data_IF_767346382920
#
_entry.id   IF_767346382920
#
_cell.length_a   1.000
_cell.length_b   1.000
_cell.length_c   1.000
_cell.angle_alpha   90.00
_cell.angle_beta   90.00
_cell.angle_gamma   90.00
#
_symmetry.space_group_name_H-M   'P 1'
#
loop_
_entity.id
_entity.type
_entity.pdbx_description
1 polymer ?
#
# COMPACT_ATOMS: atom_id res chain seq x y z
N UNK A 1 -2.46 1.69 7.97
CA UNK A 1 -2.74 0.89 6.66
C UNK A 1 -2.41 -0.61 7.91
N UNK A 2 -3.61 -1.64 8.12
CA UNK A 2 -2.76 -2.82 8.76
C UNK A 2 -2.09 -3.71 8.28
N UNK A 3 -0.65 -3.65 8.37
CA UNK A 3 0.53 -4.51 7.79
C UNK A 3 0.55 -5.85 7.61
N UNK A 4 0.39 -6.52 6.38
CA UNK A 4 0.76 -8.17 6.53
C UNK A 4 1.83 -8.84 6.57
N UNK A 5 1.99 -9.81 7.04
CA UNK A 5 2.92 -10.68 7.12
C UNK A 5 3.49 -11.80 6.43
N UNK A 6 2.31 -11.88 4.85
CA UNK A 6 1.88 -12.28 3.83
C UNK A 6 2.24 -11.33 3.09
N UNK A 7 2.57 -10.44 2.40
CA UNK A 7 2.44 -9.60 1.30
C UNK A 7 1.88 -8.01 1.35
N UNK A 8 2.21 -7.88 0.50
CA UNK A 8 1.60 -5.88 0.43
C UNK A 8 0.75 -5.87 -0.46
N UNK A 9 -0.24 -4.55 -0.31
CA UNK A 9 -1.25 -4.27 -0.49
C UNK A 9 -1.56 -3.36 -1.62
N UNK A 10 -1.98 -3.10 -2.64
CA UNK A 10 -2.38 -2.18 -3.01
C UNK A 10 -4.07 -1.43 -3.62
N UNK A 11 -4.51 -1.09 -2.87
CA UNK A 11 -5.97 -1.03 -2.85
C UNK A 11 -6.35 0.78 -4.02
N UNK A 12 -7.37 0.04 -4.86
CA UNK A 12 -7.89 1.50 -5.82
C UNK A 12 -9.30 1.65 -5.18
N UNK A 13 -9.89 2.51 -4.26
CA UNK A 13 -11.20 2.22 -3.89
C UNK A 13 -11.94 2.82 -4.62
N UNK A 14 -11.80 3.97 -5.83
CA UNK A 14 -12.96 4.22 -6.61
C UNK A 14 -13.42 3.08 -7.44
N UNK A 15 -12.50 2.26 -8.07
CA UNK A 15 -12.52 0.92 -9.34
C UNK A 15 -12.64 0.01 -8.63
N UNK A 16 -12.71 0.06 -7.15
CA UNK A 16 -13.23 -1.44 -6.04
C UNK A 16 -12.51 -2.33 -6.44
N UNK A 17 -11.01 -2.45 -6.92
CA UNK A 17 -10.43 -3.31 -7.09
C UNK A 17 -8.84 -2.90 -6.29
N UNK A 18 -7.94 -4.20 -6.31
CA UNK A 18 -7.00 -4.31 -5.23
C UNK A 18 -5.91 -4.95 -5.81
N UNK A 19 -4.27 -5.07 -5.58
CA UNK A 19 -3.61 -5.85 -6.10
C UNK A 19 -2.84 -6.32 -4.78
N UNK A 20 -2.50 -7.50 -4.62
CA UNK A 20 -1.77 -8.41 -3.67
C UNK A 20 -0.49 -8.64 -4.11
N UNK A 21 0.70 -8.62 -3.66
CA UNK A 21 2.06 -9.37 -4.10
C UNK A 21 2.39 -10.07 -2.60
N UNK A 22 2.65 -11.28 -2.75
CA UNK A 22 2.96 -12.38 -1.96
C UNK A 22 4.71 -11.92 -1.23
N UNK A 23 4.95 -12.02 -0.13
CA UNK A 23 6.40 -12.02 0.58
C UNK A 23 6.63 -13.21 -0.07
N UNK A 24 8.08 -13.32 -0.66
CA UNK A 24 9.10 -14.50 -0.98
C UNK A 24 9.48 -15.19 0.45
N UNK A 25 10.22 -16.30 0.70
CA UNK A 25 10.75 -16.81 1.97
C UNK A 25 11.94 -15.53 2.26
N UNK A 26 12.46 -15.14 1.65
CA UNK A 26 13.68 -13.80 2.65
C UNK A 26 12.84 -12.92 2.53
N UNK A 27 11.61 -12.32 2.57
CA UNK A 27 11.01 -11.14 2.95
C UNK A 27 10.33 -11.61 4.17
N UNK A 28 9.73 -12.88 4.66
CA UNK A 28 9.28 -13.82 5.38
C UNK A 28 10.00 -13.58 6.86
N UNK A 29 11.75 -14.32 6.60
CA UNK A 29 12.56 -14.28 7.40
C UNK A 29 13.15 -12.87 7.91
N UNK A 30 13.09 -11.54 7.23
CA UNK A 30 12.92 -10.40 7.84
C UNK A 30 12.17 -9.62 8.40
N UNK A 31 10.70 -10.00 7.83
CA UNK A 31 9.82 -10.11 8.84
C UNK A 31 9.61 -10.59 10.26
N UNK A 32 10.10 -11.92 10.37
CA UNK A 32 10.09 -12.67 11.67
C UNK A 32 11.56 -12.39 12.17
N UNK A 33 12.50 -11.59 12.01
CA UNK A 33 13.97 -10.78 12.37
C UNK A 33 13.40 -9.16 12.58
N UNK A 34 12.05 -8.89 12.41
CA UNK A 34 12.04 -7.52 13.01
C UNK A 34 12.71 -6.36 12.18
N UNK A 35 12.98 -6.77 10.87
CA UNK A 35 14.41 -5.90 9.78
C UNK A 35 12.52 -5.15 8.90
N UNK A 36 11.71 -6.19 8.36
CA UNK A 36 10.54 -5.79 8.16
C UNK A 36 9.56 -5.12 8.89
N UNK A 37 9.96 -4.11 9.65
CA UNK A 37 8.91 -3.57 10.63
C UNK A 37 7.61 -2.95 10.37
N UNK A 38 6.51 -2.86 10.67
CA UNK A 38 5.15 -2.81 10.34
C UNK A 38 5.42 -1.50 10.05
N UNK A 39 5.67 -0.15 10.34
CA UNK A 39 5.93 0.60 9.79
C UNK A 39 6.84 0.61 8.31
N UNK A 40 7.69 -0.14 8.20
CA UNK A 40 8.53 -0.02 6.36
C UNK A 40 7.18 -0.97 5.86
N UNK A 41 6.84 -1.73 6.38
CA UNK A 41 5.75 -2.48 5.37
C UNK A 41 4.60 -1.46 4.75
N UNK A 42 3.86 -0.87 5.71
CA UNK A 42 3.04 0.34 5.41
C UNK A 42 3.09 0.84 4.59
N UNK A 43 4.88 1.98 4.78
CA UNK A 43 5.04 2.58 3.75
C UNK A 43 5.37 2.01 2.23
N UNK A 44 6.26 0.62 2.28
CA UNK A 44 6.36 0.15 1.03
C UNK A 44 4.85 -0.26 0.46
N UNK A 45 3.43 -0.39 0.93
CA UNK A 45 2.38 -0.90 0.50
C UNK A 45 2.03 0.36 0.05
N UNK A 46 2.43 1.55 0.22
CA UNK A 46 1.80 3.26 0.34
C UNK A 46 2.37 3.20 -1.41
N UNK A 47 3.67 2.59 -1.44
CA UNK A 47 4.50 3.42 -2.36
C UNK A 47 3.92 1.95 -3.29
N UNK A 48 3.95 1.28 -3.41
CA UNK A 48 3.24 -0.19 -4.12
C UNK A 48 2.33 0.10 -4.80
N UNK A 49 1.19 1.02 -4.21
CA UNK A 49 -0.15 1.45 -4.42
C UNK A 49 0.30 2.71 -5.35
N UNK A 50 0.83 3.70 -5.23
CA UNK A 50 1.51 4.74 -6.07
C UNK A 50 2.07 4.04 -7.56
N UNK A 51 2.88 3.28 -7.30
CA UNK A 51 3.80 2.15 -8.83
C UNK A 51 2.68 1.94 -9.33
N UNK A 52 1.46 1.05 -8.66
CA UNK A 52 0.30 0.03 -9.58
C UNK A 52 -0.89 1.13 -10.21
N UNK A 53 -1.17 2.13 -9.53
CA UNK A 53 -1.82 3.44 -10.09
C UNK A 53 -1.74 4.41 -10.50
N UNK A 54 -0.27 4.74 -10.59
CA UNK A 54 0.22 6.19 -11.14
C UNK A 54 -0.74 6.65 -12.26
N UNK A 55 -0.94 5.84 -13.09
CA UNK A 55 -1.52 5.86 -14.41
C UNK A 55 -3.04 6.50 -14.59
N UNK A 56 -3.44 5.84 -13.63
CA UNK A 56 -4.72 6.28 -13.45
C UNK A 56 -5.45 7.48 -12.62
N UNK A 57 -4.00 7.83 -11.95
CA UNK A 57 -4.31 9.69 -11.57
C UNK A 57 -4.04 10.31 -12.62
N UNK A 58 -5.80 10.55 -13.48
CA UNK A 58 -5.56 11.66 -14.14
C UNK A 58 -5.51 13.40 -13.50
N UNK A 59 -4.16 13.32 -14.38
CA UNK A 59 -3.41 14.70 -14.06
C UNK A 59 -4.25 15.94 -14.25
N UNK A 60 -5.51 15.91 -14.81
CA UNK A 60 -6.32 16.98 -14.34
C UNK A 60 -7.52 16.76 -13.61
N UNK A 61 -7.64 15.58 -12.91
CA UNK A 61 -8.21 15.58 -11.54
C UNK A 61 -7.55 15.34 -9.82
N UNK A 62 -7.25 16.87 -9.60
CA UNK A 62 -6.95 17.34 -8.29
C UNK A 62 -7.06 15.85 -7.41
N UNK A 63 -5.91 15.59 -7.33
CA UNK A 63 -5.58 13.95 -6.12
C UNK A 63 -6.05 14.79 -4.85
N UNK A 64 -6.00 15.63 -4.75
CA UNK A 64 -5.75 16.27 -3.02
C UNK A 64 -7.56 16.13 -2.43
N UNK A 65 -8.42 16.04 -3.17
CA UNK A 65 -9.70 16.06 -2.66
C UNK A 65 -10.00 14.63 -2.05
N UNK A 66 -9.76 13.63 -1.83
CA UNK A 66 -10.31 12.47 -1.23
C UNK A 66 -9.40 11.91 0.26
N UNK A 67 -8.61 13.17 0.69
CA UNK A 67 -8.44 12.95 2.27
C UNK A 67 -8.98 13.92 2.93
N UNK A 68 -10.43 14.24 3.04
CA UNK A 68 -11.02 14.44 4.02
C UNK A 68 -10.71 14.05 5.21
N UNK A 69 -10.49 14.61 6.43
CA UNK A 69 -10.07 14.45 7.62
C UNK A 69 -11.08 13.57 8.64
N UNK A 70 -10.21 12.30 8.85
CA UNK A 70 -10.99 11.59 9.97
C UNK A 70 -10.99 11.95 11.25
N UNK A 71 -11.71 13.66 11.21
CA UNK A 71 -11.51 13.92 12.79
C UNK A 71 -12.86 14.56 12.37
N UNK A 72 -14.18 14.12 13.03
CA UNK A 72 -15.23 14.40 14.20
C UNK A 72 -15.21 13.47 15.20
#
# INVERSE_FOLDING_TARGET
MDASNTGLCAIHPAAKEFLRVQFDEDERAMIAGNQFSINLREQLSAVFAVLCWWSVVDPDKDVYTDIHPLLD
#
